data_IF_478228022715
#
_entry.id   IF_478228022715
#
_cell.length_a   1.000
_cell.length_b   1.000
_cell.length_c   1.000
_cell.angle_alpha   90.00
_cell.angle_beta   90.00
_cell.angle_gamma   90.00
#
_symmetry.space_group_name_H-M   'P 1'
#
loop_
_entity.id
_entity.type
_entity.pdbx_description
1 polymer ?
#
# COMPACT_ATOMS: atom_id res chain seq x y z
N UNK A 1 -23.83 6.35 -2.94
CA UNK A 1 -23.10 4.80 -2.45
C UNK A 1 -23.05 4.34 -4.08
N UNK A 2 -21.76 4.09 -4.43
CA UNK A 2 -21.11 3.44 -5.54
C UNK A 2 -20.88 2.23 -5.42
N UNK A 3 -21.38 0.91 -5.54
CA UNK A 3 -21.46 -0.71 -4.81
C UNK A 3 -20.28 -0.71 -4.95
N UNK A 4 -19.16 -0.87 -3.47
CA UNK A 4 -17.80 -1.84 -3.48
C UNK A 4 -17.76 -3.03 -4.16
N UNK A 5 -18.97 -3.25 -4.81
CA UNK A 5 -18.92 -4.62 -5.61
C UNK A 5 -18.46 -4.60 -6.41
N UNK A 6 -19.23 -3.43 -6.91
CA UNK A 6 -19.36 -3.32 -8.53
C UNK A 6 -17.73 -2.72 -8.99
N UNK A 7 -16.84 -1.98 -8.13
CA UNK A 7 -15.51 -1.46 -8.58
C UNK A 7 -14.48 -2.90 -8.65
N UNK A 8 -14.43 -3.72 -7.60
CA UNK A 8 -13.90 -4.73 -7.31
C UNK A 8 -14.46 -6.21 -8.75
N UNK A 9 -15.87 -5.97 -9.08
CA UNK A 9 -15.79 -6.53 -9.96
C UNK A 9 -15.37 -6.42 -11.33
N UNK A 10 -15.42 -5.30 -11.49
CA UNK A 10 -14.84 -4.40 -13.08
C UNK A 10 -13.18 -4.64 -12.44
N UNK A 11 -12.73 -4.62 -12.13
CA UNK A 11 -11.16 -5.01 -11.69
C UNK A 11 -10.49 -6.34 -12.13
N UNK A 12 -11.81 -6.84 -11.50
CA UNK A 12 -11.33 -8.46 -11.30
C UNK A 12 -11.60 -8.97 -12.85
N UNK A 13 -12.31 -8.54 -13.67
CA UNK A 13 -13.51 -8.48 -14.77
C UNK A 13 -12.06 -7.90 -15.86
N UNK A 14 -11.22 -7.23 -15.68
CA UNK A 14 -9.96 -6.31 -16.51
C UNK A 14 -9.12 -7.42 -16.47
N UNK A 15 -8.57 -7.81 -15.52
CA UNK A 15 -7.40 -8.24 -15.18
C UNK A 15 -7.50 -9.69 -15.62
N UNK A 16 -8.87 -10.55 -15.68
CA UNK A 16 -8.83 -11.78 -16.39
C UNK A 16 -9.24 -11.95 -18.11
N UNK A 17 -9.13 -10.52 -18.64
CA UNK A 17 -9.30 -10.23 -20.26
C UNK A 17 -8.11 -10.59 -20.94
N UNK A 18 -7.00 -9.72 -20.54
CA UNK A 18 -5.82 -9.78 -20.77
C UNK A 18 -4.92 -11.22 -20.42
N UNK A 19 -5.46 -12.18 -19.88
CA UNK A 19 -4.38 -13.82 -20.20
C UNK A 19 -4.12 -14.17 -21.32
N UNK A 20 -4.26 -13.16 -22.46
CA UNK A 20 -4.06 -13.97 -24.17
C UNK A 20 -2.91 -13.39 -24.40
N UNK A 21 -1.91 -13.85 -24.47
CA UNK A 21 -0.46 -13.42 -24.82
C UNK A 21 1.05 -13.38 -24.01
N UNK A 22 0.89 -14.58 -23.37
CA UNK A 22 2.50 -13.93 -22.27
C UNK A 22 3.75 -14.46 -24.11
N UNK A 23 3.74 -13.48 -24.03
CA UNK A 23 5.17 -13.13 -24.80
C UNK A 23 6.53 -13.16 -24.01
N UNK A 24 7.67 -13.40 -24.09
CA UNK A 24 8.59 -13.23 -23.18
C UNK A 24 9.21 -12.21 -22.63
N UNK A 25 8.67 -11.10 -22.49
CA UNK A 25 8.54 -10.34 -21.61
C UNK A 25 8.06 -10.76 -20.27
N UNK A 26 7.26 -11.10 -19.93
CA UNK A 26 6.07 -11.50 -18.72
C UNK A 26 7.03 -12.85 -18.02
N UNK A 27 7.82 -13.62 -18.57
CA UNK A 27 9.09 -14.30 -18.51
C UNK A 27 9.81 -13.77 -17.24
N UNK A 28 10.83 -12.45 -17.77
CA UNK A 28 11.23 -11.80 -17.55
C UNK A 28 11.20 -10.83 -16.25
N UNK A 29 10.02 -10.60 -16.04
CA UNK A 29 9.24 -9.81 -15.05
C UNK A 29 9.33 -10.93 -13.79
N UNK A 30 8.47 -12.00 -14.33
CA UNK A 30 8.35 -12.76 -12.93
C UNK A 30 9.41 -13.18 -12.16
N UNK A 31 10.65 -13.45 -12.85
CA UNK A 31 11.77 -13.83 -12.69
C UNK A 31 12.51 -12.68 -11.71
N UNK A 32 12.29 -11.30 -12.32
CA UNK A 32 12.69 -10.14 -11.83
C UNK A 32 11.62 -9.87 -9.81
N UNK A 33 10.43 -10.42 -10.20
CA UNK A 33 9.65 -10.30 -9.21
C UNK A 33 10.07 -11.28 -8.19
N UNK A 34 10.11 -12.67 -8.45
CA UNK A 34 10.73 -13.91 -7.64
C UNK A 34 11.96 -13.64 -6.76
N UNK A 35 13.09 -12.66 -7.41
CA UNK A 35 14.39 -12.06 -7.04
C UNK A 35 14.35 -11.26 -5.93
N UNK A 36 13.27 -10.32 -6.33
CA UNK A 36 12.63 -9.24 -4.78
C UNK A 36 12.34 -9.58 -3.95
N UNK A 37 11.10 -10.79 -3.80
CA UNK A 37 10.83 -11.51 -2.47
C UNK A 37 11.80 -12.06 -2.11
N UNK A 38 13.02 -13.00 -2.88
CA UNK A 38 14.44 -13.47 -2.39
C UNK A 38 15.08 -12.33 -1.91
N UNK A 39 15.19 -11.23 -1.74
CA UNK A 39 15.88 -10.47 -1.76
C UNK A 39 15.55 -9.83 -0.08
N UNK A 40 13.99 -9.79 0.18
CA UNK A 40 13.51 -9.17 0.86
C UNK A 40 13.69 -10.04 2.48
N UNK A 41 13.91 -11.37 2.15
CA UNK A 41 13.90 -13.07 3.24
C UNK A 41 14.90 -12.78 3.39
N UNK A 42 16.10 -12.05 2.83
CA UNK A 42 17.78 -12.37 3.01
C UNK A 42 18.03 -10.86 3.87
N UNK A 43 17.26 -9.52 4.45
CA UNK A 43 17.73 -8.53 4.46
C UNK A 43 16.28 -7.87 5.28
N UNK A 44 15.39 -8.40 5.28
CA UNK A 44 13.95 -8.08 6.29
C UNK A 44 13.02 -9.37 7.06
N UNK A 45 12.38 -9.02 8.35
CA UNK A 45 11.68 -9.28 8.62
C UNK A 45 10.53 -9.89 8.08
N UNK A 46 10.13 -11.05 7.87
CA UNK A 46 8.72 -11.63 7.20
C UNK A 46 7.63 -11.51 8.67
N UNK A 47 7.00 -10.35 8.21
CA UNK A 47 5.89 -10.69 9.35
C UNK A 47 4.54 -11.77 9.28
N UNK A 48 4.70 -12.37 9.95
CA UNK A 48 3.88 -13.34 11.07
C UNK A 48 3.28 -13.61 12.21
N UNK A 49 2.63 -14.46 12.29
CA UNK A 49 1.97 -14.62 14.27
C UNK A 49 2.74 -14.98 15.06
N UNK A 50 3.94 -15.86 14.40
CA UNK A 50 4.99 -16.42 15.62
C UNK A 50 6.45 -15.01 15.99
N UNK A 51 6.36 -14.44 14.79
CA UNK A 51 7.63 -13.29 15.27
C UNK A 51 6.61 -11.69 15.56
N UNK A 52 5.71 -11.27 14.92
CA UNK A 52 4.93 -10.14 14.51
C UNK A 52 4.02 -10.07 14.40
N UNK A 53 3.26 -10.67 16.18
CA UNK A 53 1.56 -11.01 15.82
C UNK A 53 0.58 -9.83 15.89
N UNK A 54 1.60 -8.36 16.55
CA UNK A 54 0.18 -7.17 16.03
C UNK A 54 0.29 -7.04 14.68
N UNK A 55 1.69 -6.74 14.28
CA UNK A 55 1.43 -6.52 13.15
C UNK A 55 0.75 -7.63 11.76
N UNK A 56 0.98 -8.78 12.06
CA UNK A 56 0.24 -10.06 11.23
C UNK A 56 -1.16 -10.12 11.36
N UNK A 57 -2.05 -9.40 12.89
CA UNK A 57 -2.96 -9.20 13.13
C UNK A 57 -3.77 -7.98 12.60
N UNK A 58 -3.02 -6.66 12.16
CA UNK A 58 -3.24 -6.23 11.88
C UNK A 58 -3.57 -5.85 10.07
N UNK A 59 -2.41 -6.92 9.74
CA UNK A 59 -2.75 -6.60 8.48
C UNK A 59 -4.17 -7.69 7.60
N UNK A 60 -4.16 -8.79 8.68
CA UNK A 60 -4.74 -9.48 8.51
C UNK A 60 -6.49 -9.26 8.79
N UNK A 61 -6.86 -8.57 9.36
CA UNK A 61 -7.86 -7.64 9.56
C UNK A 61 -8.04 -6.51 8.50
N UNK A 62 -6.82 -6.07 8.10
CA UNK A 62 -7.33 -5.01 6.43
C UNK A 62 -7.72 -5.42 5.66
N UNK A 63 -7.06 -7.03 5.39
CA UNK A 63 -7.29 -8.06 3.85
C UNK A 63 -8.87 -8.22 3.90
N UNK A 64 -9.38 -8.89 5.45
CA UNK A 64 -10.62 -9.32 5.49
C UNK A 64 -11.43 -8.40 5.04
N UNK A 65 -11.37 -6.74 5.78
CA UNK A 65 -12.48 -5.65 5.45
C UNK A 65 -12.39 -5.22 4.11
N UNK A 66 -10.60 -5.52 3.49
CA UNK A 66 -10.80 -4.94 1.93
C UNK A 66 -11.13 -6.32 1.13
N UNK A 67 -11.36 -7.31 1.45
CA UNK A 67 -11.83 -8.74 1.12
C UNK A 67 -10.52 -9.21 -0.02
N UNK A 68 -9.51 -8.74 0.16
CA UNK A 68 -8.03 -9.29 0.14
C UNK A 68 -7.64 -10.76 0.57
N UNK A 69 -7.86 -12.07 -0.03
CA UNK A 69 -7.01 -13.12 0.66
C UNK A 69 -5.59 -12.83 1.55
N UNK A 70 -5.75 -13.31 2.57
CA UNK A 70 -4.50 -13.09 3.20
C UNK A 70 -3.36 -13.74 2.76
N UNK A 71 -3.33 -14.78 2.15
CA UNK A 71 -2.85 -15.99 1.39
C UNK A 71 -1.96 -15.44 0.15
N UNK A 72 -2.46 -14.24 -0.41
CA UNK A 72 -2.52 -13.06 -1.47
C UNK A 72 -1.13 -11.83 -0.88
N UNK A 73 -0.90 -11.89 0.62
CA UNK A 73 0.03 -10.67 1.05
C UNK A 73 1.00 -11.54 1.68
N UNK A 74 2.00 -10.81 0.99
CA UNK A 74 3.60 -11.54 1.76
C UNK A 74 4.07 -9.88 2.58
N UNK A 75 4.14 -9.80 3.95
CA UNK A 75 4.50 -8.26 4.37
C UNK A 75 5.51 -8.77 5.19
N UNK A 76 6.77 -7.72 4.62
CA UNK A 76 8.55 -7.59 5.49
C UNK A 76 8.26 -5.88 5.93
N UNK A 77 8.71 -6.23 7.31
CA UNK A 77 9.97 -5.50 8.06
C UNK A 77 10.81 -5.04 7.66
N UNK A 78 11.74 -4.24 7.26
CA UNK A 78 13.45 -3.85 7.21
C UNK A 78 13.87 -2.86 7.40
N UNK A 79 15.42 -2.41 7.65
CA UNK A 79 15.68 -1.77 9.04
C UNK A 79 15.92 -0.38 7.95
N UNK A 80 15.24 0.52 8.42
CA UNK A 80 15.75 1.89 8.03
C UNK A 80 14.95 3.16 9.05
N UNK A 81 15.65 4.11 8.98
CA UNK A 81 15.29 5.73 9.99
C UNK A 81 14.22 6.14 8.87
N UNK A 82 13.91 5.75 7.57
CA UNK A 82 12.95 6.23 6.61
C UNK A 82 11.39 6.22 7.22
N UNK A 83 10.38 6.88 6.82
CA UNK A 83 9.27 6.60 6.81
C UNK A 83 8.75 6.28 5.54
N UNK A 84 8.51 5.23 5.31
CA UNK A 84 8.37 4.67 3.97
C UNK A 84 7.46 2.96 3.65
N UNK A 85 6.98 3.13 3.21
CA UNK A 85 6.11 1.81 2.29
C UNK A 85 5.51 1.63 1.01
N UNK A 86 6.10 0.19 0.91
CA UNK A 86 5.48 -0.23 -0.85
C UNK A 86 4.69 -1.52 -1.12
N UNK A 87 4.08 -1.48 -2.12
CA UNK A 87 3.50 -2.33 -2.31
C UNK A 87 3.51 -3.23 -3.97
N UNK A 88 4.65 -4.25 -3.77
CA UNK A 88 4.98 -5.02 -4.90
C UNK A 88 4.05 -5.61 -5.71
N UNK A 89 3.20 -5.59 -6.50
CA UNK A 89 2.55 -6.62 -7.35
C UNK A 89 3.38 -7.91 -7.92
N UNK A 90 3.65 -9.15 -7.35
CA UNK A 90 4.24 -9.97 -7.86
C UNK A 90 3.33 -10.86 -8.94
N UNK A 91 2.15 -11.03 -8.65
CA UNK A 91 1.73 -11.73 -9.96
C UNK A 91 -0.03 -10.83 -9.80
N UNK A 92 -0.97 -11.43 -10.53
CA UNK A 92 -2.41 -10.89 -10.86
C UNK A 92 -2.94 -11.27 -9.62
N UNK A 93 -2.40 -12.46 -8.51
CA UNK A 93 -2.89 -12.95 -7.19
C UNK A 93 -2.66 -12.10 -6.20
N UNK A 94 -1.52 -11.72 -5.84
CA UNK A 94 -0.30 -11.60 -4.95
C UNK A 94 0.50 -10.36 -4.99
N UNK A 95 0.50 -9.82 -3.66
CA UNK A 95 1.21 -8.59 -3.91
C UNK A 95 2.76 -9.10 -2.55
N UNK A 96 3.96 -7.85 -2.76
CA UNK A 96 4.72 -7.68 -1.73
C UNK A 96 4.49 -6.89 -0.67
N UNK A 97 3.58 -6.53 0.12
CA UNK A 97 4.28 -5.09 1.19
C UNK A 97 5.47 -5.18 2.08
N UNK A 98 5.92 -3.69 1.52
CA UNK A 98 7.20 -3.64 2.50
C UNK A 98 6.92 -2.30 3.10
N UNK A 99 7.36 -2.72 4.74
CA UNK A 99 7.26 -1.48 5.17
C UNK A 99 9.00 -1.14 6.44
N UNK A 100 9.40 0.10 6.05
CA UNK A 100 10.54 0.30 7.21
C UNK A 100 10.37 0.38 8.40
N UNK A 101 11.11 -0.06 8.77
CA UNK A 101 11.43 -0.07 10.89
C UNK A 101 10.59 1.00 11.30
N UNK A 102 11.82 2.51 10.94
CA UNK A 102 11.11 3.93 11.26
C UNK A 102 9.46 4.26 11.09
N UNK A 103 8.82 3.68 9.74
CA UNK A 103 7.33 3.72 9.75
C UNK A 103 6.42 3.33 10.92
N UNK A 104 7.19 1.93 10.98
CA UNK A 104 6.37 0.84 11.80
C UNK A 104 6.31 1.66 13.29
N UNK A 105 7.61 2.19 13.96
CA UNK A 105 7.70 2.32 14.98
C UNK A 105 7.56 3.96 14.98
N UNK A 106 6.70 4.88 14.34
CA UNK A 106 5.97 5.75 14.02
C UNK A 106 4.82 5.44 14.25
N UNK A 107 4.16 4.93 13.68
CA UNK A 107 2.70 4.92 13.77
C UNK A 107 2.09 4.10 14.95
N UNK A 108 0.46 4.14 15.16
CA UNK A 108 -0.23 3.76 15.80
C UNK A 108 -0.70 2.48 15.38
N UNK A 109 -1.81 1.58 15.80
CA UNK A 109 -2.67 0.48 15.40
C UNK A 109 -3.39 0.93 13.91
N UNK A 110 -4.01 2.17 14.05
CA UNK A 110 -5.30 2.66 13.74
C UNK A 110 -4.27 3.03 12.17
N UNK A 111 -3.44 4.07 12.43
CA UNK A 111 -2.28 4.43 11.30
C UNK A 111 -2.09 3.69 10.75
N UNK A 112 -1.31 2.26 11.20
CA UNK A 112 -0.49 1.23 10.53
C UNK A 112 -1.54 0.68 9.29
N UNK A 113 -2.48 0.30 10.14
CA UNK A 113 -3.56 0.01 9.64
C UNK A 113 -4.31 0.73 8.00
N UNK A 114 -4.14 1.81 8.40
CA UNK A 114 -4.54 2.92 6.84
C UNK A 114 -3.27 2.51 6.24
N UNK A 115 -1.76 2.77 6.60
CA UNK A 115 -0.47 2.29 5.52
C UNK A 115 -1.14 1.44 5.02
N UNK A 116 -1.34 0.01 5.28
CA UNK A 116 -1.29 -1.38 4.85
C UNK A 116 -2.89 -1.29 4.09
N UNK A 117 -3.88 -0.88 4.09
CA UNK A 117 -4.89 -0.40 3.75
C UNK A 117 -4.65 0.60 2.15
N UNK A 118 -3.82 1.72 2.20
CA UNK A 118 -3.45 2.12 1.26
C UNK A 118 -2.41 1.49 0.03
N UNK A 119 -1.28 0.87 0.36
CA UNK A 119 -0.83 0.17 0.16
C UNK A 119 -1.12 -0.97 -0.87
N UNK A 120 -2.30 -2.13 0.03
CA UNK A 120 -3.04 -2.94 -1.05
C UNK A 120 -4.13 -2.02 -1.81
N UNK A 121 -4.39 -0.73 -1.82
CA UNK A 121 -5.30 -0.03 -2.45
C UNK A 121 -4.55 -0.18 -4.05
N UNK A 122 -3.07 0.19 -4.00
CA UNK A 122 -2.41 -0.13 -5.16
C UNK A 122 -2.47 -0.89 -5.82
N UNK A 123 -2.74 -2.47 -5.06
CA UNK A 123 -3.22 -3.34 -5.24
C UNK A 123 -4.36 -3.71 -6.02
N UNK A 124 -5.30 -4.09 -5.33
CA UNK A 124 -6.54 -3.76 -5.57
C UNK A 124 -6.94 -2.83 -7.13
N UNK A 125 -6.54 -2.02 -7.31
CA UNK A 125 -6.40 -0.88 -8.35
C UNK A 125 -5.88 -1.30 -9.53
N UNK A 126 -4.70 -2.22 -9.43
CA UNK A 126 -3.78 -2.51 -10.21
C UNK A 126 -3.13 -1.35 -10.52
N UNK A 127 -2.34 -0.79 -9.84
CA UNK A 127 -1.07 0.60 -10.01
C UNK A 127 0.13 -0.05 -10.00
N UNK A 128 0.89 -0.27 -10.91
CA UNK A 128 2.07 -0.32 -10.83
C UNK A 128 2.67 0.55 -10.20
N UNK A 129 3.25 0.06 -8.95
CA UNK A 129 4.34 0.77 -8.22
C UNK A 129 5.83 1.29 -8.62
N UNK A 130 5.94 0.21 -9.73
CA UNK A 130 7.43 0.35 -10.40
C UNK A 130 7.37 1.48 -11.07
N UNK A 131 5.72 2.27 -11.53
CA UNK A 131 6.39 3.76 -12.67
C UNK A 131 7.15 3.50 -13.84
N UNK A 132 7.42 1.87 -14.14
CA UNK A 132 8.12 1.76 -15.21
C UNK A 132 7.84 1.98 -16.94
N UNK A 133 6.44 3.07 -16.96
CA UNK A 133 5.61 3.00 -18.20
C UNK A 133 5.29 4.34 -18.70
N UNK A 134 5.43 4.78 -17.79
CA UNK A 134 5.30 6.63 -17.75
C UNK A 134 6.49 7.22 -17.81
N UNK A 135 7.57 8.17 -18.17
CA UNK A 135 7.85 9.11 -18.42
C UNK A 135 8.12 9.78 -17.28
N UNK A 136 8.33 9.10 -15.89
CA UNK A 136 8.40 10.31 -14.49
C UNK A 136 8.48 11.59 -14.49
N UNK A 137 9.34 11.81 -15.62
CA UNK A 137 9.22 13.65 -16.14
C UNK A 137 8.31 14.41 -16.69
N UNK A 138 7.24 13.96 -17.58
CA UNK A 138 6.03 14.76 -17.81
C UNK A 138 5.16 14.74 -17.22
N UNK A 139 4.07 16.23 -17.40
CA UNK A 139 3.22 16.60 -16.33
C UNK A 139 2.12 15.29 -16.70
N UNK A 140 1.47 14.43 -18.06
CA UNK A 140 0.95 13.40 -17.72
C UNK A 140 1.17 12.30 -16.55
N UNK A 141 2.45 12.08 -16.17
CA UNK A 141 3.05 10.72 -15.77
C UNK A 141 2.57 11.46 -14.38
N UNK A 142 2.99 12.73 -13.72
CA UNK A 142 2.52 13.32 -12.16
C UNK A 142 1.32 13.03 -11.79
N UNK A 143 0.21 13.70 -13.23
CA UNK A 143 -1.51 13.94 -13.13
C UNK A 143 -1.86 12.14 -12.85
N UNK A 144 -1.67 10.98 -13.56
CA UNK A 144 -1.36 10.00 -13.41
C UNK A 144 -1.22 9.20 -11.60
N UNK A 145 0.13 9.81 -11.69
CA UNK A 145 0.49 9.29 -10.85
C UNK A 145 -0.20 10.05 -9.10
N UNK A 146 -0.30 10.88 -9.14
CA UNK A 146 -1.46 11.86 -8.16
C UNK A 146 -2.66 11.21 -7.76
N UNK A 147 -3.19 11.19 -9.09
CA UNK A 147 -4.76 10.20 -9.56
C UNK A 147 -4.66 8.46 -8.45
N UNK A 148 -3.32 8.02 -8.86
CA UNK A 148 -3.08 6.56 -8.35
C UNK A 148 -3.29 6.73 -6.33
N UNK A 149 -2.22 7.81 -6.08
CA UNK A 149 -2.55 8.44 -5.07
C UNK A 149 -3.33 8.37 -4.10
N UNK A 150 -4.41 9.25 -4.56
CA UNK A 150 -5.72 10.00 -4.42
C UNK A 150 -6.36 8.77 -4.27
N UNK A 151 -6.54 7.74 -5.16
CA UNK A 151 -7.54 6.25 -5.30
C UNK A 151 -6.92 5.26 -4.00
N UNK A 152 -5.82 5.39 -4.04
CA UNK A 152 -5.07 4.70 -2.73
C UNK A 152 -5.57 5.30 -1.35
N UNK A 153 -5.32 6.68 -0.92
CA UNK A 153 -5.38 7.11 0.28
C UNK A 153 -7.32 6.91 0.04
N UNK A 154 -7.61 6.53 -0.67
CA UNK A 154 -9.41 6.40 -0.42
C UNK A 154 -9.67 4.88 -0.25
N UNK A 155 -9.23 3.95 -0.93
CA UNK A 155 -8.65 2.73 -0.14
C UNK A 155 -8.46 2.51 1.35
N UNK A 156 -7.18 3.68 1.79
CA UNK A 156 -6.75 3.53 3.07
C UNK A 156 -8.12 4.11 3.79
N UNK A 157 -8.80 5.06 3.15
CA UNK A 157 -9.67 5.21 4.35
C UNK A 157 -10.90 4.08 4.99
N UNK A 158 -10.74 3.48 2.91
CA UNK A 158 -12.23 2.24 3.92
C UNK A 158 -11.98 1.44 4.82
N UNK A 159 -10.48 1.04 4.39
CA UNK A 159 -9.45 0.21 5.52
C UNK A 159 -9.78 0.20 7.10
N UNK A 160 -10.38 1.69 7.22
CA UNK A 160 -10.22 1.75 8.80
C UNK A 160 -11.23 2.65 9.32
N UNK A 161 -12.01 4.16 8.19
CA UNK A 161 -13.46 4.30 8.24
C UNK A 161 -13.21 5.38 8.91
N UNK A 162 -12.43 5.49 9.83
CA UNK A 162 -12.07 7.04 10.65
C UNK A 162 -10.87 7.89 10.00
N UNK A 163 -11.66 9.21 9.61
CA UNK A 163 -10.79 9.99 9.09
C UNK A 163 -9.72 10.74 9.83
N UNK A 164 -9.38 10.81 10.69
CA UNK A 164 -8.82 11.44 11.98
C UNK A 164 -7.46 10.85 12.02
N UNK A 165 -7.74 9.21 12.45
CA UNK A 165 -6.61 8.48 12.15
C UNK A 165 -6.12 8.09 10.51
N UNK A 166 -6.81 8.88 9.53
CA UNK A 166 -6.00 8.33 8.26
C UNK A 166 -5.25 9.85 7.89
N UNK A 167 -5.92 10.72 8.40
CA UNK A 167 -4.89 12.23 8.06
C UNK A 167 -3.90 12.27 9.03
N UNK A 168 -4.38 11.91 10.18
CA UNK A 168 -2.83 11.55 10.99
C UNK A 168 -2.07 10.98 10.10
N UNK A 169 -2.25 9.58 9.99
CA UNK A 169 -1.42 9.09 9.45
C UNK A 169 -0.53 9.25 7.79
N UNK A 170 -1.40 10.07 7.01
CA UNK A 170 -0.90 10.76 5.75
C UNK A 170 0.13 11.72 6.42
N UNK A 171 -0.01 12.98 7.51
CA UNK A 171 0.93 13.96 7.97
C UNK A 171 1.82 13.53 8.75
N UNK A 172 1.84 11.97 9.36
CA UNK A 172 2.91 11.56 10.00
C UNK A 172 3.78 11.21 9.32
N UNK A 173 3.34 10.34 8.03
CA UNK A 173 4.08 9.98 6.90
C UNK A 173 4.90 10.99 6.14
N UNK A 174 4.23 11.83 5.83
CA UNK A 174 4.93 13.70 5.35
C UNK A 174 6.06 14.47 6.34
N UNK A 175 5.41 14.13 7.53
CA UNK A 175 6.21 15.11 8.24
C UNK A 175 7.60 13.87 9.20
N UNK A 176 7.27 12.52 9.32
CA UNK A 176 8.32 12.31 10.77
C UNK A 176 8.03 12.04 11.45
N UNK A 177 6.83 13.15 12.42
CA UNK A 177 6.62 13.51 13.51
C UNK A 177 5.50 12.81 14.36
N UNK A 178 6.46 12.68 15.82
CA UNK A 178 5.34 11.37 16.61
C UNK A 178 4.17 11.78 16.99
N UNK A 179 3.11 11.36 17.57
CA UNK A 179 2.43 12.21 17.91
C UNK A 179 2.40 13.19 19.47
N UNK A 180 3.65 13.17 19.98
CA UNK A 180 4.01 14.03 20.85
C UNK A 180 4.28 15.07 20.62
N UNK A 181 4.83 15.44 18.95
CA UNK A 181 5.03 16.86 18.87
C UNK A 181 3.95 16.78 17.67
N UNK A 182 3.23 15.92 17.13
CA UNK A 182 1.94 16.31 15.86
C UNK A 182 0.36 16.61 16.89
N UNK A 183 0.24 17.79 17.24
CA UNK A 183 -1.34 17.68 17.46
C UNK A 183 -2.38 18.06 16.34
N UNK A 184 -2.79 16.95 15.86
CA UNK A 184 -3.67 17.21 15.14
C UNK A 184 -5.15 18.04 14.94
N UNK A 185 -5.46 18.99 14.00
CA UNK A 185 -6.81 19.63 13.83
C UNK A 185 -7.04 20.01 12.28
N UNK A 186 -7.92 19.08 12.33
CA UNK A 186 -7.88 19.46 10.52
C UNK A 186 -8.26 21.11 10.50
N UNK A 187 -9.20 22.21 11.26
CA UNK A 187 -9.45 22.76 10.76
C UNK A 187 -7.91 23.56 10.82
N UNK A 188 -7.27 23.68 11.85
CA UNK A 188 -6.00 24.38 11.64
C UNK A 188 -4.76 23.97 10.54
N UNK A 189 -5.37 22.32 10.09
CA UNK A 189 -4.00 22.01 8.80
C UNK A 189 -4.81 22.69 7.33
N UNK A 190 -5.87 22.82 7.52
CA UNK A 190 -6.58 23.63 6.66
C UNK A 190 -6.26 25.08 6.45
N UNK A 191 -6.30 25.66 7.19
CA UNK A 191 -5.84 27.34 7.45
C UNK A 191 -4.22 27.83 7.58
N UNK A 192 -3.67 26.72 7.15
CA UNK A 192 -2.13 26.66 7.00
C UNK A 192 -2.22 27.29 5.12
N UNK A 193 -2.99 27.21 4.45
CA UNK A 193 -2.93 27.23 2.95
C UNK A 193 -3.73 28.87 2.75
N UNK A 194 -4.15 29.46 3.78
CA UNK A 194 -4.28 31.27 3.73
C UNK A 194 -2.94 31.73 3.95
#
# INVERSE_FOLDING_TARGET
>A
MADLGQARTLGMKVRLTEDRAATGRDTLKIEGRSAHRDSMLRHGVLISEAMTPDLERNIAEVCERLSVPRSAVSAFVYSSADIQADCFIDSTDSCVLRFTSGLVNLMDEAEFKFVVSHELGHFILGHDSCGQFISGSSAEGFMIQRSQELSADRIGYLGIENLDEALRAILKTASGLTSEHLRFDVSMFLSQKE
#
